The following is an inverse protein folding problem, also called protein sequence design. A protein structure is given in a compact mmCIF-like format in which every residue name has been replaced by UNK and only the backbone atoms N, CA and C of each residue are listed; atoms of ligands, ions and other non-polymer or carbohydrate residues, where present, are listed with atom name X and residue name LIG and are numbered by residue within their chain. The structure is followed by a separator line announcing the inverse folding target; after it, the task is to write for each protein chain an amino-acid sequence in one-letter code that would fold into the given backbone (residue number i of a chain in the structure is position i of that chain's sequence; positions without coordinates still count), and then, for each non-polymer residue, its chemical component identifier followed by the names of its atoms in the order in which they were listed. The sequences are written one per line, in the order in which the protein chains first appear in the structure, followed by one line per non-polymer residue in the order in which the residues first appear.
data_IF_385713398797
#
_entry.id   IF_385713398797
#
_cell.length_a   1.000
_cell.length_b   1.000
_cell.length_c   1.000
_cell.angle_alpha   90.00
_cell.angle_beta   90.00
_cell.angle_gamma   90.00
#
_symmetry.space_group_name_H-M   'P 1'
#
loop_
_entity.id
_entity.type
_entity.pdbx_description
1 polymer ?
#
# COMPACT_ATOMS: atom_id res chain seq x y z
N UNK A 1 -8.30 9.05 -3.23
CA UNK A 1 -8.30 8.29 -4.40
C UNK A 1 -7.77 6.98 -4.87
N UNK A 2 -8.16 5.54 -4.41
CA UNK A 2 -7.45 4.84 -5.46
C UNK A 2 -6.73 5.36 -6.81
N UNK A 3 -5.48 4.75 -7.18
CA UNK A 3 -4.80 4.56 -8.74
C UNK A 3 -5.89 4.39 -9.85
N UNK A 4 -7.04 3.42 -9.46
CA UNK A 4 -7.69 3.18 -10.64
C UNK A 4 -8.49 4.27 -10.63
N UNK A 5 -9.74 4.67 -9.61
CA UNK A 5 -10.36 6.26 -10.20
C UNK A 5 -9.58 7.26 -10.73
N UNK A 6 -7.92 7.73 -10.23
CA UNK A 6 -7.15 8.61 -11.14
C UNK A 6 -7.02 8.35 -12.91
N UNK A 7 -6.60 6.72 -12.76
CA UNK A 7 -6.24 6.40 -14.31
C UNK A 7 -7.94 6.51 -14.81
N UNK A 8 -9.64 5.99 -14.03
CA UNK A 8 -10.55 6.32 -15.14
C UNK A 8 -10.93 7.92 -15.63
N UNK A 9 -10.31 8.68 -14.76
CA UNK A 9 -10.55 9.90 -14.73
C UNK A 9 -9.81 10.38 -16.16
N UNK A 10 -8.53 10.12 -15.71
CA UNK A 10 -7.51 10.60 -17.01
C UNK A 10 -7.78 9.87 -18.52
N UNK A 11 -8.42 8.67 -18.69
CA UNK A 11 -9.52 7.79 -19.82
C UNK A 11 -10.66 8.95 -20.40
N UNK A 12 -11.49 8.94 -19.14
CA UNK A 12 -12.90 9.95 -19.48
C UNK A 12 -12.54 11.71 -20.01
N UNK A 13 -11.43 12.25 -19.71
CA UNK A 13 -11.40 13.38 -19.95
C UNK A 13 -10.57 13.62 -21.10
N UNK A 14 -9.49 12.46 -22.02
CA UNK A 14 -8.74 12.56 -22.84
C UNK A 14 -8.10 13.63 -23.51
N UNK A 15 -9.19 14.33 -23.55
CA UNK A 15 -9.34 15.80 -24.30
C UNK A 15 -8.64 16.84 -23.86
N UNK A 16 -8.94 17.19 -22.30
CA UNK A 16 -8.88 18.18 -21.58
C UNK A 16 -7.22 18.16 -21.32
N UNK A 17 -6.34 19.83 -21.18
CA UNK A 17 -5.41 19.55 -20.46
C UNK A 17 -5.46 19.08 -18.99
N UNK A 18 -4.31 18.63 -17.92
CA UNK A 18 -4.35 18.40 -16.44
C UNK A 18 -4.67 19.61 -15.89
N UNK A 19 -4.80 20.74 -16.34
CA UNK A 19 -4.95 21.61 -15.94
C UNK A 19 -6.65 22.04 -15.68
N UNK A 20 -6.82 21.72 -16.73
CA UNK A 20 -8.77 22.19 -16.96
C UNK A 20 -9.17 20.51 -15.99
N UNK A 21 -8.83 19.73 -15.86
CA UNK A 21 -9.41 18.13 -15.61
C UNK A 21 -9.14 18.62 -14.27
N UNK A 22 -8.15 19.11 -13.63
CA UNK A 22 -7.91 19.67 -12.20
C UNK A 22 -9.14 20.62 -11.22
N UNK A 23 -9.70 21.63 -12.36
CA UNK A 23 -10.48 22.87 -12.13
C UNK A 23 -11.36 22.08 -11.97
N UNK A 24 -12.18 21.33 -13.37
CA UNK A 24 -13.50 20.61 -13.19
C UNK A 24 -13.52 19.82 -12.22
N UNK A 25 -12.58 19.04 -11.84
CA UNK A 25 -12.63 18.03 -10.55
C UNK A 25 -12.89 18.52 -9.37
N UNK A 26 -12.86 19.88 -9.39
CA UNK A 26 -12.41 20.23 -7.77
C UNK A 26 -10.95 19.65 -7.12
N UNK A 27 -10.05 19.35 -7.68
CA UNK A 27 -8.89 18.91 -7.48
C UNK A 27 -7.83 20.08 -7.65
N UNK A 28 -6.82 19.60 -6.78
CA UNK A 28 -5.44 20.52 -6.67
C UNK A 28 -4.55 19.58 -7.96
N UNK A 29 -3.46 20.54 -9.12
CA UNK A 29 -2.95 19.69 -10.08
C UNK A 29 -2.03 18.98 -9.52
N UNK A 30 -1.42 19.14 -8.53
CA UNK A 30 -0.48 18.25 -8.04
C UNK A 30 -1.24 16.79 -7.19
N UNK A 31 -2.39 16.56 -6.73
CA UNK A 31 -3.12 15.81 -6.25
C UNK A 31 -3.01 14.72 -7.76
N UNK A 32 -3.38 15.12 -8.61
CA UNK A 32 -3.10 14.45 -10.74
C UNK A 32 -1.96 13.97 -10.61
N UNK A 33 -0.74 13.96 -10.07
CA UNK A 33 0.84 13.52 -10.07
C UNK A 33 0.67 12.24 -9.04
N UNK A 34 0.45 12.88 -7.73
CA UNK A 34 0.71 12.39 -6.62
C UNK A 34 0.68 10.72 -6.72
N UNK A 35 1.47 9.50 -6.23
CA UNK A 35 1.65 8.67 -5.97
C UNK A 35 1.96 8.12 -4.52
N UNK A 36 1.45 7.62 -3.86
CA UNK A 36 1.68 6.86 -2.68
C UNK A 36 2.73 5.99 -2.74
N UNK A 37 3.93 6.29 -2.02
CA UNK A 37 4.94 5.36 -1.83
C UNK A 37 5.11 4.28 -1.11
N UNK A 38 4.11 4.33 -0.31
CA UNK A 38 3.63 3.22 1.03
C UNK A 38 2.80 1.99 0.63
N UNK A 39 2.67 1.81 -0.60
CA UNK A 39 1.04 0.91 -0.94
C UNK A 39 2.69 0.16 -1.77
N UNK A 40 3.15 0.40 -2.64
CA UNK A 40 4.73 -0.66 -3.04
C UNK A 40 5.40 -1.28 -2.01
N UNK A 41 5.49 -0.10 -1.03
CA UNK A 41 6.57 -0.14 0.41
C UNK A 41 5.86 -1.32 1.41
N UNK A 42 4.48 -1.41 1.62
CA UNK A 42 3.55 -2.37 2.14
C UNK A 42 3.79 -3.43 1.70
N UNK A 43 3.31 -3.48 0.21
CA UNK A 43 3.12 -4.75 -0.59
C UNK A 43 4.56 -5.68 -0.22
N UNK A 44 6.10 -5.07 -0.69
CA UNK A 44 7.44 -5.43 -0.55
C UNK A 44 7.28 -6.50 0.67
N UNK A 45 6.87 -5.41 1.75
CA UNK A 45 7.29 -5.73 3.03
C UNK A 45 5.87 -7.82 3.59
N UNK A 46 4.84 -7.20 2.71
CA UNK A 46 4.12 -8.49 2.76
C UNK A 46 4.39 -9.84 2.12
N UNK A 47 5.35 -9.88 1.80
CA UNK A 47 5.85 -10.97 0.96
C UNK A 47 7.01 -11.57 1.53
N UNK A 48 7.64 -10.46 2.31
CA UNK A 48 9.02 -11.27 2.86
C UNK A 48 8.21 -11.20 4.36
N UNK A 49 7.08 -10.78 4.96
CA UNK A 49 6.26 -11.42 6.24
C UNK A 49 5.78 -13.02 5.66
N UNK A 50 5.73 -13.52 4.55
CA UNK A 50 4.47 -14.26 4.58
C UNK A 50 5.53 -15.68 4.15
N UNK A 51 6.97 -15.03 3.62
CA UNK A 51 8.50 -16.02 3.59
C UNK A 51 8.80 -16.76 4.76
N UNK A 52 8.74 -15.26 5.78
CA UNK A 52 9.10 -15.66 7.08
C UNK A 52 8.05 -16.70 7.80
N UNK A 53 6.57 -16.08 7.60
CA UNK A 53 5.36 -17.27 7.97
C UNK A 53 5.27 -18.52 7.27
N UNK A 54 5.80 -18.75 6.32
CA UNK A 54 6.60 -20.38 5.70
C UNK A 54 7.20 -21.31 6.83
N UNK A 55 8.09 -20.39 6.99
CA UNK A 55 9.17 -21.33 7.62
C UNK A 55 8.53 -21.50 9.39
N UNK A 56 7.87 -20.30 10.08
CA UNK A 56 7.49 -20.04 11.35
C UNK A 56 6.10 -19.98 11.61
N UNK A 57 5.53 -20.86 10.99
CA UNK A 57 3.84 -20.38 11.39
C UNK A 57 3.01 -19.51 12.52
N UNK A 58 3.97 -20.02 13.47
CA UNK A 58 3.56 -19.19 14.93
C UNK A 58 3.97 -17.76 15.29
N UNK A 59 4.86 -17.30 14.37
CA UNK A 59 5.48 -15.81 14.55
C UNK A 59 4.30 -14.95 14.76
N UNK A 60 4.07 -14.06 15.45
CA UNK A 60 3.78 -12.68 15.23
C UNK A 60 4.78 -11.54 14.98
N UNK A 61 4.05 -10.41 15.06
CA UNK A 61 4.11 -9.39 14.58
C UNK A 61 5.62 -8.93 15.45
N UNK A 62 5.54 -9.32 16.49
CA UNK A 62 6.64 -9.17 17.47
C UNK A 62 8.22 -9.41 16.91
N UNK A 63 7.74 -11.12 16.69
CA UNK A 63 9.38 -11.86 16.49
C UNK A 63 9.40 -11.84 14.79
N UNK A 64 8.42 -11.41 14.30
CA UNK A 64 9.38 -11.42 12.66
C UNK A 64 9.25 -9.84 12.22
N UNK A 65 9.50 -8.98 13.26
CA UNK A 65 9.98 -7.42 13.43
C UNK A 65 11.94 -7.83 13.12
N UNK A 66 12.73 -8.00 14.50
CA UNK A 66 13.80 -8.64 14.42
C UNK A 66 14.31 -9.57 13.28
N UNK A 67 13.22 -10.60 12.94
CA UNK A 67 13.97 -11.53 11.67
C UNK A 67 13.91 -10.61 10.82
N UNK A 68 13.35 -9.37 9.89
CA UNK A 68 13.11 -9.01 9.00
C UNK A 68 13.90 -7.34 9.21
N UNK A 69 14.15 -7.12 10.11
CA UNK A 69 15.28 -6.18 10.37
C UNK A 69 14.11 -4.65 10.73
N UNK A 70 12.94 -4.96 10.76
CA UNK A 70 11.85 -3.90 10.98
C UNK A 70 11.22 -3.62 11.99
N UNK A 71 10.72 -2.52 11.68
CA UNK A 71 9.99 -1.98 12.99
C UNK A 71 8.68 -2.31 13.09
N UNK A 72 8.64 -3.72 14.47
CA UNK A 72 7.02 -3.69 14.70
C UNK A 72 5.79 -3.01 14.75
N UNK A 73 5.44 -2.09 14.75
CA UNK A 73 4.71 -1.24 14.45
C UNK A 73 4.52 -1.66 12.37
N UNK A 74 5.38 -1.00 11.70
CA UNK A 74 5.15 -1.28 10.51
C UNK A 74 4.60 -2.82 10.16
N UNK A 75 5.30 -3.63 10.91
CA UNK A 75 4.93 -5.28 10.16
C UNK A 75 3.44 -5.37 10.84
N UNK A 76 2.97 -5.27 12.06
CA UNK A 76 1.91 -5.14 12.53
C UNK A 76 0.86 -4.47 11.37
N UNK A 77 1.36 -3.05 11.10
CA UNK A 77 0.34 -2.34 10.39
C UNK A 77 0.37 -3.02 8.64
N UNK A 78 1.32 -3.81 8.64
CA UNK A 78 1.29 -4.06 6.83
C UNK A 78 -0.21 -5.70 7.24
N UNK A 79 0.48 -6.32 8.24
CA UNK A 79 -0.42 -7.93 8.71
C UNK A 79 -1.82 -7.29 9.04
N UNK A 80 -2.37 -6.27 9.50
CA UNK A 80 -3.29 -5.59 9.45
C UNK A 80 -4.18 -5.40 8.20
N UNK A 81 -3.36 -4.48 7.05
CA UNK A 81 -3.86 -4.09 5.95
C UNK A 81 -3.82 -5.35 5.48
N UNK A 82 -3.15 -6.55 5.00
CA UNK A 82 -3.56 -7.59 4.64
C UNK A 82 -4.02 -8.60 4.95
N UNK A 83 -4.63 -8.55 6.21
CA UNK A 83 -5.48 -9.57 7.04
C UNK A 83 -4.39 -10.75 7.47
N UNK A 84 -3.16 -10.48 7.31
CA UNK A 84 -2.29 -11.82 7.50
C UNK A 84 -2.29 -11.92 8.96
N UNK A 85 -2.94 -13.02 9.67
CA UNK A 85 -2.80 -13.69 11.08
C UNK A 85 -1.87 -14.53 11.26
N UNK A 86 -1.34 -15.03 12.43
CA UNK A 86 -0.27 -15.64 13.19
C UNK A 86 -1.31 -16.82 13.12
N UNK A 87 0.00 -17.94 13.08
CA UNK A 87 -1.02 -18.91 13.45
C UNK A 87 -1.32 -19.37 14.96
N UNK A 88 -2.49 -19.60 15.10
CA UNK A 88 -3.37 -19.77 16.83
C UNK A 88 -2.81 -21.29 16.46
N UNK A 89 -2.34 -21.80 17.52
CA UNK A 89 -2.29 -23.23 17.88
C UNK A 89 -2.92 -22.91 19.41
#
# INVERSE_FOLDING_TARGET
MSLTKKKQMIARDKVLSKKELAKKQGLSRSSLYYQSRLEKKDWFLKNRIELVLQNNPSYGHKRIAPELGVNKKRVLRVMRKFGIKPYRR
#
